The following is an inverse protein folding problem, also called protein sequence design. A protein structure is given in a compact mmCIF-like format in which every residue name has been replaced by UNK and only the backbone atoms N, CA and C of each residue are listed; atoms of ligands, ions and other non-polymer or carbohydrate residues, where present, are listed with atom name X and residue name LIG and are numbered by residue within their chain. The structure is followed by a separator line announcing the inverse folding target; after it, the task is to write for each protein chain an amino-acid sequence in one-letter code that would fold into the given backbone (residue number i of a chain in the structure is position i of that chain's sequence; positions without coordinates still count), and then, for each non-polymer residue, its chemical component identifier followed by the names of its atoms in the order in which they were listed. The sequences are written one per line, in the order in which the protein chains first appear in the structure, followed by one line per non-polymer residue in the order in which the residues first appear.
data_IF_980178999882
#
_entry.id   IF_980178999882
#
_cell.length_a   1.000
_cell.length_b   1.000
_cell.length_c   1.000
_cell.angle_alpha   90.00
_cell.angle_beta   90.00
_cell.angle_gamma   90.00
#
_symmetry.space_group_name_H-M   'P 1'
#
loop_
_entity.id
_entity.type
_entity.pdbx_description
1 polymer ?
#
# COMPACT_ATOMS: atom_id res chain seq x y z
N UNK A 1 23.90 -18.24 9.49
CA UNK A 1 23.32 -17.53 9.38
C UNK A 1 23.34 -16.31 8.87
N UNK A 2 23.50 -15.96 7.52
CA UNK A 2 23.56 -14.54 6.60
C UNK A 2 22.70 -15.34 5.23
N UNK A 3 22.56 -16.32 4.75
CA UNK A 3 21.58 -16.51 3.24
C UNK A 3 20.49 -16.66 3.84
N UNK A 4 19.69 -16.59 4.79
CA UNK A 4 18.14 -16.37 5.35
C UNK A 4 17.26 -14.86 4.98
N UNK A 5 18.32 -13.92 4.86
CA UNK A 5 18.17 -12.29 4.67
C UNK A 5 17.94 -12.02 3.62
N UNK A 6 18.42 -13.21 2.53
CA UNK A 6 18.26 -12.24 1.21
C UNK A 6 17.10 -13.10 0.31
N UNK A 7 16.51 -13.90 0.95
CA UNK A 7 15.11 -14.45 0.63
C UNK A 7 14.46 -13.55 1.42
N UNK A 8 14.00 -13.24 2.51
CA UNK A 8 13.19 -11.99 2.83
C UNK A 8 13.51 -10.76 2.14
N UNK A 9 14.56 -10.63 1.73
CA UNK A 9 14.23 -9.18 1.06
C UNK A 9 13.71 -9.05 -0.08
N UNK A 10 13.61 -10.50 -1.02
CA UNK A 10 13.05 -10.49 -2.29
C UNK A 10 11.65 -10.64 -2.18
N UNK A 11 11.03 -10.94 -1.10
CA UNK A 11 9.55 -11.88 -0.63
C UNK A 11 8.78 -10.07 -0.13
N UNK A 12 9.79 -9.21 0.39
CA UNK A 12 9.54 -7.54 1.29
C UNK A 12 9.70 -6.70 -0.18
N UNK A 13 10.79 -6.45 -1.31
CA UNK A 13 10.33 -6.03 -2.29
C UNK A 13 9.42 -6.27 -3.11
N UNK A 14 9.00 -7.58 -3.50
CA UNK A 14 7.71 -8.14 -4.26
C UNK A 14 6.41 -7.42 -3.55
N UNK A 15 6.68 -7.83 -2.29
CA UNK A 15 5.42 -6.83 -1.39
C UNK A 15 5.33 -5.53 -1.67
N UNK A 16 6.11 -4.84 -1.77
CA UNK A 16 6.29 -3.54 -1.50
C UNK A 16 5.89 -2.72 -2.93
N UNK A 17 6.10 -3.84 -4.15
CA UNK A 17 5.84 -3.26 -5.58
C UNK A 17 3.93 -3.67 -5.45
N UNK A 18 3.48 -5.00 -5.06
CA UNK A 18 2.41 -5.42 -5.33
C UNK A 18 1.17 -4.28 -4.13
N UNK A 19 1.81 -3.74 -3.04
CA UNK A 19 1.02 -2.69 -2.43
C UNK A 19 1.05 -1.63 -3.36
N UNK A 20 2.14 -0.70 -4.03
CA UNK A 20 2.54 0.06 -5.05
C UNK A 20 1.48 -0.08 -6.25
N UNK A 21 1.49 -1.54 -6.84
CA UNK A 21 1.12 -1.79 -7.71
C UNK A 21 -0.97 -1.76 -7.54
N UNK A 22 -1.67 -2.57 -6.28
CA UNK A 22 -2.60 -2.56 -5.98
C UNK A 22 -2.71 -1.07 -5.25
N UNK A 23 -2.23 -0.18 -5.03
CA UNK A 23 -2.65 0.91 -4.64
C UNK A 23 -2.58 1.71 -6.31
N UNK A 24 -2.05 1.20 -7.35
CA UNK A 24 -2.07 1.99 -8.66
C UNK A 24 -3.04 1.53 -9.11
N UNK A 25 -3.45 -0.19 -8.92
CA UNK A 25 -5.11 -0.62 -9.24
C UNK A 25 -6.30 -0.12 -8.99
N UNK A 26 -6.31 0.89 -7.98
CA UNK A 26 -7.56 1.52 -7.33
C UNK A 26 -7.55 2.69 -8.74
N UNK A 27 -6.34 2.75 -9.51
CA UNK A 27 -6.89 3.55 -11.16
C UNK A 27 -7.67 2.42 -11.98
N UNK A 28 -9.22 2.68 -11.54
CA UNK A 28 -10.15 2.11 -12.78
C UNK A 28 -11.32 3.31 -12.45
N UNK A 29 -11.68 3.82 -13.85
CA UNK A 29 -12.25 5.04 -13.46
C UNK A 29 -13.96 5.03 -13.48
N UNK A 30 -13.80 5.81 -12.41
CA UNK A 30 -15.15 5.96 -12.00
C UNK A 30 -15.21 7.81 -11.62
N UNK A 31 -15.03 8.91 -12.14
CA UNK A 31 -15.67 9.73 -11.91
C UNK A 31 -13.71 10.14 -11.55
N UNK A 32 -12.84 10.90 -12.52
CA UNK A 32 -11.92 11.62 -12.32
C UNK A 32 -10.93 11.61 -10.99
N UNK A 33 -10.74 10.63 -9.93
CA UNK A 33 -9.94 10.52 -9.00
C UNK A 33 -8.67 10.35 -9.40
N UNK A 34 -7.82 11.40 -9.51
CA UNK A 34 -6.40 11.81 -9.46
C UNK A 34 -5.71 11.58 -8.23
N UNK A 35 -4.81 10.13 -8.46
CA UNK A 35 -3.75 9.94 -6.92
C UNK A 35 -2.68 10.92 -7.16
N UNK A 36 -2.49 11.94 -6.38
CA UNK A 36 -1.13 13.28 -6.37
C UNK A 36 -0.43 11.90 -5.82
N UNK A 37 -0.58 11.79 -4.38
CA UNK A 37 0.73 11.40 -3.90
C UNK A 37 0.39 10.01 -3.13
N UNK A 38 1.48 8.80 -3.04
CA UNK A 38 1.52 7.87 -2.30
C UNK A 38 2.85 7.42 -1.34
N UNK A 39 2.56 7.63 -0.20
CA UNK A 39 4.13 6.73 0.37
C UNK A 39 3.34 5.13 1.42
N UNK A 40 4.10 4.90 1.16
CA UNK A 40 4.15 3.13 1.69
C UNK A 40 5.73 3.30 3.11
N UNK A 41 5.14 2.72 3.77
CA UNK A 41 5.95 2.38 5.15
C UNK A 41 5.84 0.87 5.53
N UNK A 42 6.99 0.29 5.73
CA UNK A 42 6.97 -0.96 6.55
C UNK A 42 7.47 -1.26 8.02
N UNK A 43 6.62 -0.66 8.78
CA UNK A 43 7.06 -0.47 9.88
C UNK A 43 7.93 -2.19 10.74
N UNK A 44 7.05 -3.05 10.78
CA UNK A 44 8.03 -4.14 10.73
C UNK A 44 7.31 -5.10 9.48
N UNK A 45 8.17 -5.94 9.43
CA UNK A 45 8.21 -7.26 8.69
C UNK A 45 6.45 -8.07 8.46
N UNK A 46 6.03 -7.74 7.86
CA UNK A 46 4.79 -8.33 6.67
C UNK A 46 3.76 -7.42 7.28
N UNK A 47 3.85 -6.17 7.49
CA UNK A 47 2.75 -5.12 7.66
C UNK A 47 3.33 -3.99 6.95
N UNK A 48 2.46 -3.49 6.06
CA UNK A 48 2.26 -2.51 4.97
C UNK A 48 1.55 -1.25 5.67
N UNK A 49 1.91 0.18 5.73
CA UNK A 49 1.10 1.40 5.95
C UNK A 49 1.01 1.98 4.60
N UNK A 50 0.24 2.85 4.48
CA UNK A 50 -0.09 3.34 2.58
C UNK A 50 -0.65 4.58 3.72
N UNK A 51 0.01 5.77 2.93
CA UNK A 51 -0.91 7.13 3.14
C UNK A 51 -0.80 7.54 1.48
N UNK A 52 -2.18 7.85 1.06
CA UNK A 52 -2.43 8.30 -0.02
C UNK A 52 -3.06 9.95 -0.24
N UNK A 53 -2.77 10.85 -1.34
CA UNK A 53 -3.58 11.74 -1.20
C UNK A 53 -4.49 11.91 -2.56
N UNK A 54 -5.85 12.09 -2.63
CA UNK A 54 -6.20 11.74 -3.74
C UNK A 54 -7.14 12.90 -3.86
N UNK A 55 -7.25 13.72 -5.39
CA UNK A 55 -7.60 14.53 -6.07
C UNK A 55 -9.13 13.57 -6.79
N UNK A 56 -10.29 14.60 -6.21
CA UNK A 56 -11.43 13.68 -6.60
C UNK A 56 -12.72 15.17 -6.86
N UNK A 57 -12.58 15.48 -8.37
CA UNK A 57 -13.03 16.89 -8.81
C UNK A 57 -12.47 18.28 -8.03
N UNK A 58 -13.09 19.31 -7.02
CA UNK A 58 -12.33 19.79 -6.59
C UNK A 58 -11.91 20.11 -5.11
N UNK A 59 -11.93 18.68 -4.74
CA UNK A 59 -11.72 17.90 -3.32
C UNK A 59 -10.45 17.49 -3.33
N UNK A 60 -9.58 17.88 -2.22
CA UNK A 60 -8.58 16.37 -2.20
C UNK A 60 -8.93 16.04 -0.72
N UNK A 61 -8.69 14.33 -0.58
CA UNK A 61 -8.90 13.46 0.21
C UNK A 61 -7.56 12.73 0.67
N UNK A 62 -7.49 12.36 1.69
CA UNK A 62 -6.19 12.00 2.39
C UNK A 62 -6.92 10.57 2.72
N UNK A 63 -6.51 9.23 2.55
CA UNK A 63 -6.22 7.49 2.44
C UNK A 63 -5.44 7.46 3.45
N UNK A 64 -5.23 6.61 4.46
CA UNK A 64 -4.78 6.29 5.16
C UNK A 64 -5.33 4.72 5.65
N UNK A 65 -3.88 4.08 4.57
CA UNK A 65 -4.88 2.54 5.07
C UNK A 65 -2.91 1.23 5.87
N UNK A 66 -3.67 0.00 6.80
CA UNK A 66 -2.72 -0.71 6.94
C UNK A 66 -3.10 -1.96 6.10
N UNK A 67 -2.32 -2.90 5.61
CA UNK A 67 -2.17 -4.28 4.97
C UNK A 67 -1.39 -4.92 6.26
N UNK A 68 -2.00 -6.20 6.15
CA UNK A 68 -0.97 -6.93 7.42
C UNK A 68 -1.11 -8.38 6.58
N UNK A 69 0.43 -9.14 6.62
CA UNK A 69 0.67 -10.36 5.87
C UNK A 69 0.37 -11.40 7.05
N UNK A 70 -0.88 -12.40 6.40
CA UNK A 70 -1.49 -13.52 7.57
C UNK A 70 -1.34 -14.74 6.54
N UNK A 71 -0.62 -15.76 6.76
CA UNK A 71 -1.05 -16.52 6.25
C UNK A 71 -0.51 -16.93 4.25
N UNK A 72 0.28 -15.80 4.40
CA UNK A 72 0.67 -15.48 2.78
C UNK A 72 -0.31 -14.44 1.73
N UNK A 73 -1.48 -14.14 2.67
CA UNK A 73 -2.25 -13.27 1.95
C UNK A 73 -2.19 -12.17 3.37
N UNK A 74 -2.67 -10.39 1.74
CA UNK A 74 -2.43 -9.30 2.71
C UNK A 74 -3.59 -9.05 3.11
N UNK A 75 -4.18 -8.85 4.39
CA UNK A 75 -4.85 -8.28 4.58
C UNK A 75 -5.58 -6.74 4.68
N UNK A 76 -6.23 -6.29 4.89
CA UNK A 76 -6.85 -4.85 5.09
C UNK A 76 -7.05 -5.04 6.47
N UNK A 77 -6.27 -4.00 7.83
CA UNK A 77 -6.38 -3.98 9.05
C UNK A 77 -7.21 -2.69 9.71
N UNK A 78 -6.88 -1.41 8.60
CA UNK A 78 -7.38 -0.48 9.01
C UNK A 78 -7.45 0.65 7.91
N UNK A 79 -8.62 1.04 7.77
CA UNK A 79 -9.21 2.09 5.78
C UNK A 79 -9.38 3.20 7.29
N UNK A 80 -9.14 4.35 6.94
CA UNK A 80 -9.32 5.59 7.05
C UNK A 80 -9.36 6.50 5.81
N UNK A 81 -10.36 7.30 5.62
CA UNK A 81 -10.32 8.29 4.48
C UNK A 81 -10.97 9.53 5.60
N UNK A 82 -10.21 10.89 4.75
CA UNK A 82 -10.54 12.29 5.59
C UNK A 82 -10.45 13.25 4.65
#
# INVERSE_FOLDING_TARGET
MVVEQVSACLDRADTLRRARQQARSIRRPSAFVQLKQIRVCEPRPGVAEVAAALALAERTWALAYRLERRRGAWLCTAIRLV
#
